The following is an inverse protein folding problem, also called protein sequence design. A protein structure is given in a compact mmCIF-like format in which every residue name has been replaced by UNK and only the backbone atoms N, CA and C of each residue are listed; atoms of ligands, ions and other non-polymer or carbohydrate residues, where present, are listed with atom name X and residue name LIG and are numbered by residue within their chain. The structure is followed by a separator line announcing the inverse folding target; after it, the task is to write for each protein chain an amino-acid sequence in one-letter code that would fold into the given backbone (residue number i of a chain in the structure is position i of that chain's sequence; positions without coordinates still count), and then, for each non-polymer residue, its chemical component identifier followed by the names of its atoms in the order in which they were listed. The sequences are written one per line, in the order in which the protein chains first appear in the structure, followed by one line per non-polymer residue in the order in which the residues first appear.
data_IF_779266194438
#
_entry.id   IF_779266194438
#
_cell.length_a   1.000
_cell.length_b   1.000
_cell.length_c   1.000
_cell.angle_alpha   90.00
_cell.angle_beta   90.00
_cell.angle_gamma   90.00
#
_symmetry.space_group_name_H-M   'P 1'
#
loop_
_entity.id
_entity.type
_entity.pdbx_description
1 polymer ?
#
# COMPACT_ATOMS: atom_id res chain seq x y z
N UNK A 1 -15.75 79.49 -18.23
CA UNK A 1 -16.00 78.14 -17.24
C UNK A 1 -16.75 77.14 -17.97
N UNK A 2 -16.08 76.52 -18.19
CA UNK A 2 -16.72 74.64 -18.60
C UNK A 2 -16.91 74.23 -17.39
N UNK A 3 -18.28 73.58 -17.36
CA UNK A 3 -18.30 72.37 -15.99
C UNK A 3 -18.62 71.43 -17.05
N UNK A 4 -17.31 70.36 -16.43
CA UNK A 4 -17.41 69.28 -16.92
C UNK A 4 -18.48 68.34 -16.01
N UNK A 5 -19.24 67.76 -17.37
CA UNK A 5 -20.46 66.84 -16.86
C UNK A 5 -20.20 65.24 -16.31
N UNK A 6 -20.39 65.36 -14.83
CA UNK A 6 -19.89 63.81 -14.05
C UNK A 6 -20.70 62.55 -14.54
N UNK A 7 -21.92 62.58 -15.69
CA UNK A 7 -22.91 61.68 -15.23
C UNK A 7 -22.37 60.64 -16.10
N UNK A 8 -20.87 60.53 -17.37
CA UNK A 8 -20.68 59.46 -17.87
C UNK A 8 -19.55 58.32 -17.30
N UNK A 9 -18.73 58.72 -16.29
CA UNK A 9 -17.84 58.07 -14.99
C UNK A 9 -18.32 57.16 -14.60
N UNK A 10 -19.47 56.92 -14.42
CA UNK A 10 -20.64 55.67 -13.51
C UNK A 10 -20.32 54.24 -14.51
N UNK A 11 -21.00 54.61 -15.59
CA UNK A 11 -21.25 53.74 -16.40
C UNK A 11 -19.97 52.67 -16.73
N UNK A 12 -18.62 53.33 -16.90
CA UNK A 12 -17.60 52.78 -17.56
C UNK A 12 -16.90 51.80 -16.32
N UNK A 13 -16.88 52.57 -14.90
CA UNK A 13 -16.46 51.56 -13.73
C UNK A 13 -16.92 50.66 -13.96
N UNK A 14 -18.42 50.67 -13.41
CA UNK A 14 -19.33 49.45 -13.61
C UNK A 14 -19.01 47.83 -14.15
N UNK A 15 -18.69 48.36 -15.82
CA UNK A 15 -18.48 47.76 -16.70
C UNK A 15 -17.15 46.80 -16.91
N UNK A 16 -16.02 47.58 -16.13
CA UNK A 16 -14.92 47.04 -15.75
C UNK A 16 -14.47 46.18 -14.66
N UNK A 17 -15.49 46.54 -13.70
CA UNK A 17 -15.83 45.84 -12.36
C UNK A 17 -16.78 44.36 -12.66
N UNK A 18 -17.25 44.23 -13.53
CA UNK A 18 -18.08 43.34 -14.01
C UNK A 18 -16.99 42.40 -15.17
N UNK A 19 -16.52 42.56 -15.56
CA UNK A 19 -15.45 41.93 -16.57
C UNK A 19 -14.24 41.31 -15.44
N UNK A 20 -13.70 42.21 -14.55
CA UNK A 20 -12.88 41.99 -13.33
C UNK A 20 -13.47 40.92 -12.85
N UNK A 21 -15.16 40.31 -12.33
CA UNK A 21 -15.33 39.54 -11.51
C UNK A 21 -15.49 37.89 -12.22
N UNK A 22 -15.75 38.07 -13.64
CA UNK A 22 -15.71 36.79 -14.34
C UNK A 22 -14.58 36.29 -14.56
N UNK A 23 -13.26 36.86 -14.20
CA UNK A 23 -11.89 36.56 -14.55
C UNK A 23 -11.49 35.52 -12.92
N UNK A 24 -12.46 35.54 -12.29
CA UNK A 24 -11.75 34.81 -11.16
C UNK A 24 -12.74 33.35 -10.83
N UNK A 25 -13.22 32.82 -11.22
CA UNK A 25 -14.42 31.56 -10.90
C UNK A 25 -14.14 30.56 -11.36
N UNK A 26 -13.02 30.13 -11.87
CA UNK A 26 -12.44 28.74 -12.26
C UNK A 26 -11.44 28.75 -10.88
N UNK A 27 -11.76 28.00 -9.92
CA UNK A 27 -10.81 27.50 -9.32
C UNK A 27 -11.27 25.82 -9.88
N UNK A 28 -9.97 25.46 -9.91
CA UNK A 28 -9.77 24.29 -11.00
C UNK A 28 -10.11 23.42 -9.50
N UNK A 29 -11.52 22.68 -10.34
CA UNK A 29 -11.95 21.62 -9.15
C UNK A 29 -11.49 20.73 -8.26
N UNK A 30 -11.62 20.77 -6.96
CA UNK A 30 -10.45 20.09 -6.11
C UNK A 30 -10.65 18.73 -6.05
N UNK A 31 -10.55 18.25 -7.39
CA UNK A 31 -10.60 16.80 -7.45
C UNK A 31 -9.23 16.19 -7.79
N UNK A 32 -8.04 17.09 -7.89
CA UNK A 32 -6.71 16.71 -7.96
C UNK A 32 -5.44 16.46 -7.30
N UNK A 33 -6.09 17.01 -5.65
CA UNK A 33 -5.29 16.55 -4.85
C UNK A 33 -5.52 15.12 -4.03
N UNK A 34 -4.90 14.80 -4.98
CA UNK A 34 -4.42 12.81 -4.98
C UNK A 34 -3.04 13.44 -3.97
N UNK A 35 -2.47 12.23 -3.03
CA UNK A 35 -1.71 11.73 -2.70
C UNK A 35 -0.90 10.64 -2.67
N UNK A 36 0.18 10.20 -3.12
CA UNK A 36 1.17 11.74 -3.88
C UNK A 36 0.37 11.88 -5.23
N UNK A 37 0.97 13.30 -5.64
CA UNK A 37 1.06 13.91 -6.88
C UNK A 37 1.62 13.19 -8.15
N UNK A 38 1.15 13.53 -9.03
CA UNK A 38 2.07 12.65 -10.20
C UNK A 38 2.69 13.50 -10.41
N UNK A 39 4.31 12.96 -11.57
CA UNK A 39 4.68 14.08 -11.93
C UNK A 39 4.83 15.17 -12.47
N UNK A 40 3.75 15.07 -13.22
CA UNK A 40 2.80 15.64 -14.33
C UNK A 40 1.39 15.78 -14.72
N UNK A 41 0.85 17.11 -14.40
CA UNK A 41 -0.68 17.15 -14.46
C UNK A 41 -0.90 18.44 -15.99
N UNK A 42 -1.47 18.51 -16.92
CA UNK A 42 -2.51 18.61 -17.37
C UNK A 42 -4.06 19.18 -17.63
N UNK A 43 -4.09 20.30 -16.93
CA UNK A 43 -5.82 20.52 -17.05
C UNK A 43 -6.72 21.00 -18.86
N UNK A 44 -7.46 19.90 -18.82
CA UNK A 44 -7.60 20.82 -20.42
C UNK A 44 -9.45 21.18 -20.33
N UNK A 45 -9.78 22.38 -21.01
CA UNK A 45 -11.13 22.75 -21.18
C UNK A 45 -11.50 21.73 -22.11
N UNK A 46 -12.89 20.86 -21.81
CA UNK A 46 -13.44 20.37 -22.03
C UNK A 46 -14.54 19.45 -21.26
N UNK A 47 -15.58 18.98 -22.16
CA UNK A 47 -16.28 18.07 -21.11
C UNK A 47 -16.42 16.83 -20.60
N UNK A 48 -16.25 16.61 -19.47
CA UNK A 48 -15.87 15.33 -18.50
C UNK A 48 -16.15 14.24 -18.92
N UNK A 49 -15.49 13.51 -18.65
CA UNK A 49 -16.20 11.87 -18.82
C UNK A 49 -16.82 11.34 -17.58
N UNK A 50 -17.75 10.30 -17.88
CA UNK A 50 -19.06 10.15 -17.46
C UNK A 50 -18.84 8.65 -17.13
N UNK A 51 -18.52 8.25 -15.75
CA UNK A 51 -18.93 6.74 -16.13
C UNK A 51 -20.05 6.50 -15.51
N UNK A 52 -20.50 5.15 -16.31
CA UNK A 52 -21.67 5.00 -16.26
C UNK A 52 -21.79 3.02 -16.54
N UNK A 53 -23.27 2.84 -16.65
CA UNK A 53 -23.03 1.33 -16.98
C UNK A 53 -23.12 0.79 -18.27
N UNK A 54 -22.49 1.63 -19.30
CA UNK A 54 -22.22 1.32 -20.74
C UNK A 54 -20.72 2.09 -21.30
N UNK A 55 -20.01 2.11 -19.17
CA UNK A 55 -18.66 1.81 -19.66
C UNK A 55 -17.94 0.50 -19.88
N UNK A 56 -17.05 0.99 -20.40
CA UNK A 56 -16.79 -0.63 -20.85
C UNK A 56 -14.84 -0.50 -20.89
N UNK A 57 -13.90 -1.63 -19.89
CA UNK A 57 -13.02 -1.48 -19.86
C UNK A 57 -12.24 -2.05 -20.75
N UNK A 58 -11.08 -1.75 -22.23
CA UNK A 58 -10.89 -2.18 -23.02
C UNK A 58 -9.64 -2.69 -23.15
N UNK A 59 -9.13 -3.90 -22.83
CA UNK A 59 -7.45 -4.01 -22.91
C UNK A 59 -7.08 -5.20 -23.89
N UNK A 60 -5.63 -4.91 -24.12
CA UNK A 60 -4.75 -5.42 -25.49
C UNK A 60 -5.54 -7.06 -25.24
N UNK A 61 -5.44 -6.94 -26.96
CA UNK A 61 -5.64 -8.91 -27.39
C UNK A 61 -4.77 -9.68 -27.20
N UNK A 62 -4.85 -10.60 -27.04
CA UNK A 62 -3.48 -12.08 -26.77
C UNK A 62 -3.31 -12.42 -25.10
N UNK A 63 -4.20 -11.11 -24.24
CA UNK A 63 -4.09 -11.85 -22.98
C UNK A 63 -5.43 -11.58 -22.75
N UNK A 64 -5.72 -13.44 -22.24
CA UNK A 64 -7.12 -13.81 -21.47
C UNK A 64 -7.47 -13.31 -20.47
N UNK A 65 -6.52 -12.25 -19.61
CA UNK A 65 -7.03 -12.05 -18.44
C UNK A 65 -6.16 -10.86 -17.81
N UNK A 66 -6.69 -10.01 -17.40
CA UNK A 66 -5.98 -8.83 -16.72
C UNK A 66 -5.56 -9.18 -15.69
N UNK A 67 -3.98 -8.47 -15.08
CA UNK A 67 -3.23 -8.68 -14.20
C UNK A 67 -4.05 -8.52 -12.82
N UNK A 68 -3.55 -9.61 -11.80
CA UNK A 68 -4.44 -9.87 -10.41
C UNK A 68 -4.80 -8.19 -10.08
N UNK A 69 -3.55 -7.14 -9.83
CA UNK A 69 -3.61 -6.12 -8.84
C UNK A 69 -4.91 -5.26 -10.05
N UNK A 70 -4.45 -4.94 -11.24
CA UNK A 70 -5.73 -4.13 -12.24
C UNK A 70 -6.98 -4.71 -11.86
N UNK A 71 -7.18 -6.14 -12.00
CA UNK A 71 -8.78 -6.84 -11.57
C UNK A 71 -9.34 -6.23 -10.18
N UNK A 72 -8.29 -6.20 -9.22
CA UNK A 72 -8.95 -5.74 -7.70
C UNK A 72 -9.13 -4.46 -7.76
N UNK A 73 -8.26 -3.28 -8.23
CA UNK A 73 -8.55 -2.14 -8.47
C UNK A 73 -9.83 -1.82 -9.34
N UNK A 74 -10.58 -2.39 -10.33
CA UNK A 74 -11.36 -2.36 -11.14
C UNK A 74 -12.83 -2.53 -9.88
N UNK A 75 -12.22 -3.95 -9.37
CA UNK A 75 -13.53 -4.43 -8.82
C UNK A 75 -14.08 -3.62 -7.31
N UNK A 76 -12.97 -2.61 -6.80
CA UNK A 76 -12.76 -1.86 -5.96
C UNK A 76 -13.59 -0.61 -6.51
N UNK A 77 -13.61 -0.03 -7.41
CA UNK A 77 -13.69 1.45 -8.21
C UNK A 77 -16.18 0.73 -8.51
N UNK A 78 -15.69 -0.14 -8.88
CA UNK A 78 -17.20 -1.00 -8.87
C UNK A 78 -18.29 -1.29 -8.05
N UNK A 79 -17.52 -1.69 -6.53
CA UNK A 79 -18.42 -1.65 -5.23
C UNK A 79 -18.26 -0.23 -4.47
N UNK A 80 -17.40 1.18 -5.14
CA UNK A 80 -17.56 2.41 -4.27
C UNK A 80 -18.47 2.66 -5.29
N UNK A 81 -18.90 2.62 -6.64
CA UNK A 81 -19.64 3.04 -7.68
C UNK A 81 -21.14 2.59 -7.87
N UNK A 82 -21.44 1.54 -7.74
CA UNK A 82 -22.39 0.46 -7.88
C UNK A 82 -22.42 0.27 -8.84
N UNK A 83 -21.54 0.78 -9.78
CA UNK A 83 -21.68 0.54 -11.72
C UNK A 83 -20.74 -0.55 -11.71
N UNK A 84 -21.30 -1.94 -12.57
CA UNK A 84 -20.54 -2.95 -13.25
C UNK A 84 -19.94 -2.34 -14.32
N UNK A 85 -18.61 -2.42 -14.55
CA UNK A 85 -17.83 -2.11 -15.63
C UNK A 85 -17.67 -3.52 -16.70
N UNK A 86 -18.39 -3.15 -17.78
CA UNK A 86 -18.00 -4.12 -19.36
C UNK A 86 -16.80 -4.50 -19.27
N UNK A 87 -16.22 -5.66 -19.23
CA UNK A 87 -14.85 -5.84 -20.00
C UNK A 87 -14.87 -6.47 -21.29
N UNK A 88 -14.09 -5.72 -22.23
CA UNK A 88 -13.68 -6.57 -23.19
C UNK A 88 -12.03 -6.31 -24.11
N UNK A 89 -11.84 -7.36 -24.90
CA UNK A 89 -10.59 -7.47 -25.47
C UNK A 89 -10.79 -6.48 -27.23
N UNK A 90 -9.57 -5.63 -27.14
CA UNK A 90 -9.66 -5.34 -28.54
C UNK A 90 -9.92 -3.88 -28.98
N UNK A 91 -9.87 -2.80 -29.90
CA UNK A 91 -10.13 -1.57 -30.10
C UNK A 91 -11.43 -1.22 -31.06
N UNK A 92 -12.35 -2.10 -30.51
CA UNK A 92 -13.70 -1.84 -31.38
C UNK A 92 -14.73 -1.13 -30.44
N UNK A 93 -14.73 0.38 -30.78
CA UNK A 93 -15.99 1.42 -30.32
C UNK A 93 -14.96 1.76 -29.34
N UNK A 94 -13.86 2.87 -29.19
CA UNK A 94 -13.39 4.03 -28.37
C UNK A 94 -14.62 4.88 -27.62
N UNK A 95 -15.85 4.68 -27.56
CA UNK A 95 -16.76 5.31 -27.11
C UNK A 95 -16.93 4.37 -25.39
N UNK A 96 -17.12 5.98 -24.71
CA UNK A 96 -17.48 5.66 -23.10
C UNK A 96 -16.67 4.18 -22.55
N UNK A 97 -15.18 4.45 -22.73
CA UNK A 97 -14.71 2.87 -22.25
C UNK A 97 -13.17 3.78 -21.37
N UNK A 98 -12.80 2.64 -20.88
CA UNK A 98 -11.12 3.23 -19.81
C UNK A 98 -10.03 2.27 -20.85
N UNK A 99 -9.78 2.73 -21.74
CA UNK A 99 -8.65 1.26 -22.54
C UNK A 99 -7.46 1.46 -21.91
N UNK A 100 -6.81 0.13 -21.42
CA UNK A 100 -5.46 -0.32 -20.73
C UNK A 100 -4.70 -0.25 -22.12
N UNK A 101 -3.49 0.53 -21.97
CA UNK A 101 -2.25 -0.23 -23.18
C UNK A 101 -1.58 -0.51 -22.91
N UNK A 102 -0.52 -1.39 -23.17
CA UNK A 102 1.21 -1.21 -23.19
C UNK A 102 2.00 -0.28 -23.67
N UNK A 103 2.91 0.69 -22.94
CA UNK A 103 3.86 1.21 -23.56
C UNK A 103 5.08 1.15 -23.07
N UNK A 104 6.02 0.46 -24.15
CA UNK A 104 7.48 -0.11 -23.19
C UNK A 104 8.36 1.02 -23.35
N UNK A 105 8.18 1.87 -23.78
CA UNK A 105 8.98 3.32 -23.88
C UNK A 105 8.82 4.07 -22.11
N UNK A 106 7.83 3.95 -21.68
CA UNK A 106 7.87 4.52 -20.28
C UNK A 106 8.66 3.96 -19.12
N UNK A 107 9.02 4.34 -18.35
CA UNK A 107 9.70 4.20 -16.59
C UNK A 107 9.09 3.08 -16.58
N UNK A 108 10.13 2.23 -15.59
CA UNK A 108 9.39 1.10 -14.42
C UNK A 108 8.35 1.47 -13.88
N UNK A 109 7.27 0.69 -14.00
CA UNK A 109 6.10 1.57 -13.04
C UNK A 109 5.39 3.10 -13.72
N UNK A 110 5.66 3.28 -14.50
CA UNK A 110 5.40 4.84 -15.02
C UNK A 110 4.28 4.40 -15.90
N UNK A 111 3.21 5.30 -16.05
CA UNK A 111 1.79 5.29 -16.44
C UNK A 111 1.77 7.14 -17.46
N UNK A 112 1.13 7.04 -18.27
CA UNK A 112 0.15 8.15 -18.96
C UNK A 112 -1.41 7.73 -18.81
N UNK A 113 -2.17 8.69 -18.67
CA UNK A 113 -3.64 8.72 -18.18
C UNK A 113 -3.80 10.10 -18.89
N UNK A 114 -4.70 9.84 -20.30
CA UNK A 114 -5.48 11.31 -20.45
C UNK A 114 -6.88 10.88 -20.61
N UNK A 115 -7.77 11.58 -20.14
CA UNK A 115 -9.34 11.64 -20.10
C UNK A 115 -9.21 12.85 -20.84
N UNK A 116 -10.75 12.40 -21.86
CA UNK A 116 -11.73 13.53 -23.01
C UNK A 116 -13.29 13.04 -22.18
N UNK A 117 -14.07 13.24 -23.39
CA UNK A 117 -15.49 13.41 -22.78
C UNK A 117 -16.13 11.75 -23.33
N UNK A 118 -15.24 11.43 -24.10
CA UNK A 118 -15.38 9.66 -24.78
C UNK A 118 -15.04 8.68 -24.16
N UNK A 119 -13.13 9.38 -23.65
CA UNK A 119 -12.71 7.90 -23.13
C UNK A 119 -11.83 8.42 -22.31
N UNK A 120 -11.21 7.22 -21.46
CA UNK A 120 -10.02 7.35 -20.46
C UNK A 120 -9.02 6.44 -21.09
N UNK A 121 -7.78 6.88 -21.68
CA UNK A 121 -6.60 6.41 -22.11
C UNK A 121 -5.82 6.00 -21.22
N UNK A 122 -5.20 4.96 -20.85
CA UNK A 122 -4.00 4.72 -20.02
C UNK A 122 -3.30 3.65 -20.58
N UNK A 123 -2.05 4.83 -20.37
CA UNK A 123 -0.66 3.88 -21.34
C UNK A 123 0.49 3.44 -19.98
N UNK A 124 0.34 2.21 -19.85
CA UNK A 124 1.28 1.19 -18.76
C UNK A 124 2.62 0.76 -19.20
N UNK A 125 3.25 0.96 -18.53
CA UNK A 125 4.92 0.11 -18.63
C UNK A 125 4.66 -1.55 -18.14
N UNK A 126 4.14 -1.29 -17.09
CA UNK A 126 3.61 -2.76 -16.63
C UNK A 126 2.87 -2.88 -15.59
N UNK A 127 1.82 -3.77 -14.89
CA UNK A 127 1.00 -4.11 -14.39
C UNK A 127 1.26 -3.43 -13.23
N UNK A 128 2.08 -2.99 -12.61
CA UNK A 128 2.13 -2.28 -11.40
C UNK A 128 1.99 -0.61 -11.83
N UNK A 129 2.22 -0.20 -12.81
CA UNK A 129 1.63 0.90 -13.36
C UNK A 129 0.33 1.62 -14.07
N UNK A 130 -0.14 -0.01 -14.40
CA UNK A 130 -1.50 0.23 -14.99
C UNK A 130 -2.86 0.10 -13.39
N UNK A 131 -2.20 -0.33 -12.18
CA UNK A 131 -2.44 -0.63 -11.28
C UNK A 131 -2.65 1.07 -10.46
N UNK A 132 -1.70 1.92 -10.70
CA UNK A 132 -1.26 3.09 -10.16
C UNK A 132 -2.14 4.32 -10.63
N UNK A 133 -2.56 3.98 -12.20
CA UNK A 133 -3.14 4.88 -12.75
C UNK A 133 -4.55 4.59 -12.56
N UNK A 134 -5.12 3.42 -12.35
CA UNK A 134 -6.35 2.91 -11.40
C UNK A 134 -6.73 3.74 -10.38
N UNK A 135 -5.51 3.63 -9.47
CA UNK A 135 -5.33 3.72 -8.01
C UNK A 135 -6.08 5.74 -7.87
N UNK A 136 -5.10 5.97 -9.12
CA UNK A 136 -5.37 7.45 -9.14
C UNK A 136 -6.99 7.82 -9.40
N UNK A 137 -7.42 6.87 -10.76
CA UNK A 137 -9.10 7.19 -10.53
C UNK A 137 -9.47 6.92 -9.68
N UNK A 138 -9.48 5.51 -8.60
CA UNK A 138 -10.39 5.25 -7.87
C UNK A 138 -10.35 6.77 -6.50
N UNK A 139 -9.07 6.98 -6.45
CA UNK A 139 -8.91 8.02 -5.23
C UNK A 139 -9.85 9.34 -5.83
N UNK A 140 -9.91 9.84 -7.25
CA UNK A 140 -10.80 10.82 -7.92
C UNK A 140 -12.06 10.38 -7.21
N UNK A 141 -13.01 8.87 -7.57
CA UNK A 141 -14.11 8.70 -7.86
C UNK A 141 -14.56 8.46 -5.99
N UNK A 142 -13.68 8.18 -4.86
CA UNK A 142 -13.76 8.22 -3.80
C UNK A 142 -14.52 9.81 -3.06
N UNK A 143 -14.20 10.44 -3.68
CA UNK A 143 -13.64 12.20 -3.17
C UNK A 143 -16.08 12.33 -3.89
N UNK A 144 -16.25 11.71 -4.15
CA UNK A 144 -17.51 11.41 -5.18
C UNK A 144 -19.02 10.76 -4.47
N UNK A 145 -19.52 11.47 -3.62
CA UNK A 145 -20.51 10.86 -2.94
C UNK A 145 -21.48 9.63 -3.34
N UNK A 146 -21.79 10.82 -4.76
CA UNK A 146 -23.07 10.40 -5.55
C UNK A 146 -23.00 10.24 -7.42
N UNK A 147 -23.48 9.43 -7.82
CA UNK A 147 -23.53 9.62 -9.57
C UNK A 147 -24.31 10.93 -9.72
N UNK A 148 -23.97 11.53 -10.46
CA UNK A 148 -22.90 11.16 -11.97
C UNK A 148 -21.38 11.22 -11.39
N UNK A 149 -20.88 10.11 -11.22
CA UNK A 149 -19.37 9.91 -11.56
C UNK A 149 -18.55 10.45 -12.76
N UNK A 150 -17.90 11.80 -12.27
CA UNK A 150 -17.48 12.34 -13.52
C UNK A 150 -15.66 12.46 -13.20
N UNK A 151 -14.87 12.64 -14.41
CA UNK A 151 -13.44 12.86 -14.33
C UNK A 151 -13.51 14.13 -15.45
N UNK A 152 -12.74 15.39 -15.11
CA UNK A 152 -12.79 16.10 -16.38
C UNK A 152 -11.76 15.84 -17.12
N UNK A 153 -11.30 16.54 -18.23
CA UNK A 153 -10.71 16.64 -19.02
C UNK A 153 -9.30 16.84 -18.40
N UNK A 154 -8.56 15.62 -18.28
CA UNK A 154 -6.79 16.19 -17.72
C UNK A 154 -6.06 14.97 -18.14
N UNK A 155 -4.77 15.42 -18.37
CA UNK A 155 -3.88 14.81 -18.86
C UNK A 155 -2.40 14.17 -17.82
N UNK A 156 -2.02 13.30 -17.27
CA UNK A 156 -1.52 13.02 -16.61
C UNK A 156 -0.11 12.05 -16.81
N UNK A 157 1.02 12.23 -16.59
CA UNK A 157 2.36 11.30 -16.71
C UNK A 157 2.93 11.36 -15.62
N UNK A 158 3.12 9.92 -14.84
CA UNK A 158 4.05 9.99 -13.45
C UNK A 158 4.63 8.82 -13.44
N UNK A 159 5.63 8.60 -12.80
CA UNK A 159 6.41 7.66 -12.85
C UNK A 159 7.31 7.87 -11.10
N UNK A 160 7.21 6.56 -11.02
CA UNK A 160 8.56 6.56 -9.38
C UNK A 160 10.19 7.44 -9.34
N UNK A 161 10.37 7.97 -8.35
CA UNK A 161 11.32 8.76 -8.75
C UNK A 161 12.36 7.52 -7.88
N UNK A 162 12.05 6.65 -6.77
CA UNK A 162 12.48 5.69 -6.10
C UNK A 162 11.80 4.34 -6.22
N UNK A 163 12.48 3.30 -6.68
CA UNK A 163 12.24 1.87 -7.22
C UNK A 163 11.71 1.63 -5.56
N UNK A 164 12.38 1.54 -4.44
CA UNK A 164 12.01 0.99 -3.36
C UNK A 164 11.28 1.96 -2.23
N UNK A 165 9.45 1.63 -2.24
CA UNK A 165 8.94 2.91 -1.66
C UNK A 165 8.21 1.94 -0.53
N UNK A 166 8.60 1.80 0.40
CA UNK A 166 7.95 0.77 1.65
C UNK A 166 7.67 1.77 3.50
N UNK A 167 6.62 1.07 3.74
CA UNK A 167 6.37 1.56 5.27
C UNK A 167 6.80 0.00 6.15
N UNK A 168 7.13 0.06 7.34
CA UNK A 168 7.03 -1.32 8.63
C UNK A 168 5.80 -0.80 9.30
N UNK A 169 5.26 -2.28 9.36
CA UNK A 169 4.47 -2.02 10.67
C UNK A 169 4.98 -3.08 11.51
N UNK A 170 5.09 -2.70 13.10
CA UNK A 170 5.57 -3.66 13.82
C UNK A 170 4.04 -4.31 14.79
N UNK A 171 3.80 -5.69 14.59
CA UNK A 171 3.24 -6.46 15.02
C UNK A 171 3.00 -7.15 16.43
N UNK A 172 4.79 -7.00 16.41
CA UNK A 172 5.01 -7.66 17.67
C UNK A 172 5.04 -6.99 19.18
N UNK A 173 5.50 -5.53 18.90
CA UNK A 173 5.26 -4.80 20.28
C UNK A 173 3.54 -4.68 20.67
N UNK A 174 2.59 -4.41 19.00
CA UNK A 174 1.66 -4.89 19.41
C UNK A 174 0.95 -5.49 18.48
N UNK A 175 0.04 -7.17 18.46
CA UNK A 175 -0.54 -7.13 18.03
C UNK A 175 -1.83 -6.82 17.75
N UNK A 176 -1.74 -7.17 15.72
CA UNK A 176 -2.59 -6.38 14.62
C UNK A 176 -3.68 -7.68 14.09
N UNK A 177 -4.81 -7.90 14.05
CA UNK A 177 -5.30 -8.73 13.30
C UNK A 177 -4.94 -8.81 11.73
N UNK A 178 -5.43 -9.80 10.69
CA UNK A 178 -5.19 -9.94 9.70
C UNK A 178 -5.90 -9.14 9.23
N UNK A 179 -7.52 -8.71 9.11
CA UNK A 179 -8.36 -7.54 8.73
C UNK A 179 -7.44 -6.00 8.88
N UNK A 180 -6.67 -5.94 9.81
CA UNK A 180 -5.85 -4.62 10.70
C UNK A 180 -4.90 -4.84 9.60
N UNK A 181 -3.97 -5.92 9.28
CA UNK A 181 -2.99 -5.76 8.32
C UNK A 181 -3.21 -5.87 6.74
N UNK A 182 -4.58 -6.10 6.83
CA UNK A 182 -4.86 -5.88 5.49
C UNK A 182 -5.77 -4.34 4.99
N UNK A 183 -6.05 -3.72 6.13
CA UNK A 183 -6.18 -2.44 6.37
C UNK A 183 -4.84 -1.41 5.86
N UNK A 184 -3.67 -1.36 6.34
CA UNK A 184 -2.59 -1.41 5.97
C UNK A 184 -2.32 -1.02 4.66
N UNK A 185 -2.24 -2.50 4.61
CA UNK A 185 -1.78 -2.93 2.65
C UNK A 185 -2.62 -1.86 1.97
N UNK A 186 -3.93 -1.64 2.55
CA UNK A 186 -4.98 -0.74 1.34
C UNK A 186 -4.45 0.57 1.64
N UNK A 187 -3.42 0.85 2.78
CA UNK A 187 -3.07 2.45 2.72
C UNK A 187 -1.63 2.78 1.99
N UNK A 188 -0.67 1.57 1.99
CA UNK A 188 0.44 1.60 1.25
C UNK A 188 -0.06 2.09 0.26
N UNK A 189 -1.00 0.46 -0.76
CA UNK A 189 -1.58 0.85 -2.11
C UNK A 189 -1.87 2.31 -2.55
N UNK A 190 -2.90 2.63 -1.57
CA UNK A 190 -3.29 4.39 -2.12
C UNK A 190 -1.97 4.85 -2.87
N UNK A 191 -1.31 5.01 -1.32
CA UNK A 191 0.16 5.97 -1.65
C UNK A 191 1.36 5.51 -2.80
N UNK A 192 0.70 4.59 -3.27
CA UNK A 192 1.79 3.82 -4.49
C UNK A 192 2.99 3.42 -3.61
N UNK A 193 3.08 3.29 -2.79
CA UNK A 193 3.96 2.18 -1.67
C UNK A 193 4.03 0.60 -2.28
N UNK A 194 5.53 0.51 -2.66
CA UNK A 194 5.16 -0.91 -3.81
C UNK A 194 6.11 -2.03 -2.33
N UNK A 195 6.41 -1.91 -1.53
CA UNK A 195 7.26 -2.69 -0.12
C UNK A 195 6.11 -2.41 1.26
N UNK A 196 6.13 -3.52 1.58
CA UNK A 196 5.78 -3.67 3.04
C UNK A 196 6.42 -4.42 3.91
N UNK A 197 7.29 -3.94 4.64
CA UNK A 197 7.89 -4.58 6.11
C UNK A 197 7.31 -5.29 7.49
N UNK A 198 7.45 -6.04 7.15
CA UNK A 198 6.09 -6.76 8.46
C UNK A 198 7.60 -7.36 9.32
N UNK A 199 7.57 -6.22 10.51
CA UNK A 199 8.21 -6.97 11.97
C UNK A 199 7.95 -7.80 12.75
N UNK A 200 7.70 -9.27 12.12
CA UNK A 200 7.01 -10.23 12.72
C UNK A 200 7.28 -10.57 14.39
N UNK A 201 9.06 -10.25 14.47
CA UNK A 201 8.71 -10.81 15.97
C UNK A 201 9.86 -9.93 16.50
N UNK A 202 9.54 -10.14 18.09
CA UNK A 202 10.66 -8.79 19.13
C UNK A 202 9.97 -9.61 20.47
N UNK A 203 10.75 -8.86 21.41
CA UNK A 203 10.72 -9.11 22.53
C UNK A 203 9.57 -9.54 23.54
N UNK A 204 8.43 -8.93 22.76
CA UNK A 204 6.76 -8.93 23.47
C UNK A 204 5.70 -9.96 22.49
N UNK A 205 6.46 -10.15 21.64
CA UNK A 205 5.93 -11.41 20.59
C UNK A 205 6.37 -11.77 19.40
N UNK A 206 6.42 -13.28 19.22
CA UNK A 206 6.73 -14.14 18.65
C UNK A 206 4.80 -14.12 17.49
N UNK A 207 5.24 -13.76 16.49
CA UNK A 207 3.77 -13.65 15.76
C UNK A 207 3.63 -14.16 14.39
N UNK A 208 5.07 -15.46 14.28
CA UNK A 208 4.53 -16.51 12.78
C UNK A 208 4.76 -17.84 13.03
N UNK A 209 4.02 -18.23 12.86
CA UNK A 209 3.51 -19.45 13.02
C UNK A 209 5.20 -20.58 12.08
N UNK A 210 6.02 -21.41 13.49
CA UNK A 210 6.96 -21.77 12.59
C UNK A 210 6.76 -23.74 13.07
N UNK A 211 5.93 -24.44 12.31
CA UNK A 211 5.47 -26.11 12.38
C UNK A 211 6.87 -26.30 12.93
N UNK A 212 7.71 -26.43 12.89
CA UNK A 212 9.11 -27.55 13.34
C UNK A 212 9.26 -26.39 14.87
N UNK A 213 8.65 -25.43 15.48
CA UNK A 213 8.74 -25.22 16.68
C UNK A 213 6.95 -24.39 16.85
N UNK A 214 6.69 -25.12 17.53
CA UNK A 214 5.17 -24.85 18.03
C UNK A 214 5.29 -24.28 18.91
N UNK A 215 6.32 -24.23 19.95
CA UNK A 215 6.31 -23.41 21.68
C UNK A 215 6.05 -21.74 20.73
N UNK A 216 6.74 -21.73 20.26
CA UNK A 216 6.97 -19.63 19.64
C UNK A 216 5.50 -19.14 19.90
N UNK A 217 4.67 -19.68 18.83
CA UNK A 217 3.35 -19.25 18.82
C UNK A 217 2.56 -19.57 20.08
N UNK A 218 2.47 -20.79 20.63
CA UNK A 218 1.72 -21.54 21.80
C UNK A 218 2.07 -20.19 23.39
N UNK A 219 3.59 -20.26 23.12
CA UNK A 219 3.92 -19.60 24.37
C UNK A 219 4.53 -17.92 23.86
N UNK A 220 5.60 -18.00 22.72
CA UNK A 220 5.96 -16.63 22.91
C UNK A 220 4.94 -15.59 22.41
N UNK A 221 3.96 -15.92 21.59
CA UNK A 221 3.34 -14.97 20.80
C UNK A 221 1.75 -14.63 22.14
N UNK A 222 2.75 -14.71 23.48
CA UNK A 222 1.53 -14.36 24.51
C UNK A 222 2.13 -13.89 26.01
N UNK A 223 1.98 -12.47 26.11
CA UNK A 223 2.54 -11.87 27.43
C UNK A 223 1.60 -11.67 28.67
N UNK A 224 2.17 -11.74 29.49
CA UNK A 224 1.11 -11.61 30.61
C UNK A 224 0.43 -12.78 30.88
N UNK A 225 -0.73 -13.28 32.12
CA UNK A 225 -1.38 -14.30 32.26
C UNK A 225 -2.73 -13.89 33.35
N UNK A 226 -3.73 -15.09 33.19
CA UNK A 226 -4.99 -14.22 33.58
C UNK A 226 -5.65 -13.50 32.52
N UNK A 227 -6.64 -12.64 33.08
CA UNK A 227 -7.00 -11.83 32.99
C UNK A 227 -6.18 -10.61 32.01
N UNK A 228 -4.68 -10.57 32.28
CA UNK A 228 -3.87 -9.75 31.59
C UNK A 228 -3.09 -10.19 30.64
N UNK A 229 -3.15 -11.35 29.63
CA UNK A 229 -2.65 -12.35 28.61
C UNK A 229 -3.18 -11.58 27.51
N UNK A 230 -2.11 -10.94 27.05
CA UNK A 230 -2.48 -10.50 25.13
C UNK A 230 -1.43 -10.65 24.44
N UNK A 231 -1.83 -10.67 23.03
CA UNK A 231 -1.20 -10.97 22.30
C UNK A 231 -2.19 -12.46 21.32
N UNK A 232 -1.26 -12.63 20.06
CA UNK A 232 -1.77 -13.46 18.84
C UNK A 232 -0.56 -13.77 17.78
N UNK A 233 -0.78 -14.87 17.05
CA UNK A 233 -0.35 -15.14 15.82
C UNK A 233 -0.80 -15.19 14.61
N UNK A 234 -0.13 -15.15 13.96
CA UNK A 234 -0.82 -15.28 11.94
C UNK A 234 -0.13 -17.07 11.78
N UNK A 235 -1.17 -17.79 11.56
CA UNK A 235 -0.87 -19.29 10.85
C UNK A 235 -0.39 -19.24 9.59
N UNK A 236 0.83 -19.58 9.22
CA UNK A 236 0.91 -20.16 7.91
C UNK A 236 -0.35 -19.63 6.80
N UNK A 237 -1.09 -20.39 6.77
CA UNK A 237 -2.31 -19.74 5.82
C UNK A 237 -2.71 -18.71 5.96
N UNK A 238 -2.99 -18.23 7.30
CA UNK A 238 -3.22 -16.43 7.31
C UNK A 238 -2.23 -15.77 6.27
N UNK A 239 -0.31 -15.65 7.03
CA UNK A 239 0.13 -15.33 6.64
C UNK A 239 0.27 -15.72 4.37
N UNK A 240 -0.75 -16.22 4.04
CA UNK A 240 -0.24 -16.66 2.64
C UNK A 240 -1.38 -16.20 2.55
N UNK A 241 -2.64 -15.84 2.78
CA UNK A 241 -3.76 -14.93 2.66
C UNK A 241 -3.71 -13.57 2.73
N UNK A 242 -2.63 -13.22 3.94
CA UNK A 242 -2.64 -11.71 3.08
C UNK A 242 -1.05 -11.46 2.15
N UNK A 243 -0.42 -11.96 2.14
CA UNK A 243 0.62 -11.87 1.01
C UNK A 243 0.42 -11.65 -0.46
N UNK A 244 -1.12 -12.70 -0.70
CA UNK A 244 -2.21 -12.86 -2.18
C UNK A 244 -2.46 -11.40 -1.46
N UNK A 245 -3.12 -10.81 -0.45
CA UNK A 245 -3.92 -9.65 -1.16
C UNK A 245 -3.18 -8.77 -0.69
N UNK A 246 -1.89 -8.44 -0.94
CA UNK A 246 -0.71 -7.86 -1.17
C UNK A 246 -0.28 -7.70 -2.64
N UNK A 247 -0.31 -8.77 -2.73
CA UNK A 247 0.13 -9.52 -4.37
C UNK A 247 -0.95 -8.46 -5.23
N UNK A 248 -2.62 -8.87 -5.37
CA UNK A 248 -2.96 -7.87 -5.45
C UNK A 248 -3.61 -6.47 -6.01
N UNK A 249 -2.62 -5.97 -4.57
CA UNK A 249 -2.15 -4.64 -4.44
C UNK A 249 -0.70 -4.19 -5.05
N UNK A 250 -0.41 -5.07 -6.18
CA UNK A 250 1.08 -4.88 -5.91
C UNK A 250 2.22 -4.51 -4.99
N UNK A 251 2.02 -5.08 -3.89
CA UNK A 251 2.83 -4.80 -2.88
C UNK A 251 3.22 -6.14 -2.46
N UNK A 252 5.14 -6.12 -2.54
CA UNK A 252 6.02 -7.33 -1.42
C UNK A 252 6.15 -7.03 -0.88
N UNK A 253 5.80 -8.38 0.03
CA UNK A 253 6.06 -8.22 1.60
C UNK A 253 7.31 -8.70 2.05
N UNK A 254 8.17 -7.83 2.61
CA UNK A 254 9.39 -8.06 3.37
C UNK A 254 9.18 -8.79 4.53
N UNK A 255 9.37 -10.07 4.94
CA UNK A 255 8.95 -10.47 6.56
C UNK A 255 10.14 -10.04 7.51
N UNK A 256 10.10 -9.75 8.29
CA UNK A 256 11.63 -9.21 9.22
C UNK A 256 11.27 -9.93 10.26
N UNK A 257 12.49 -11.21 10.53
CA UNK A 257 12.40 -12.35 11.94
C UNK A 257 13.56 -11.95 12.39
N UNK A 258 13.96 -10.71 13.60
CA UNK A 258 14.94 -10.48 14.25
C UNK A 258 15.88 -11.20 15.02
N UNK A 259 17.51 -11.25 15.04
CA UNK A 259 17.93 -12.30 15.65
C UNK A 259 19.17 -11.39 15.56
N UNK A 260 20.07 -11.22 16.18
CA UNK A 260 20.12 -12.19 17.71
C UNK A 260 19.69 -12.15 18.61
N UNK A 261 19.18 -10.71 18.82
CA UNK A 261 18.20 -9.62 19.52
C UNK A 261 17.47 -9.78 19.79
N UNK A 262 16.57 -8.98 20.56
CA UNK A 262 14.80 -8.74 20.82
C UNK A 262 14.13 -10.38 20.80
N UNK A 263 14.58 -10.95 21.29
CA UNK A 263 14.39 -12.39 21.20
C UNK A 263 13.84 -13.00 22.62
N UNK A 264 13.27 -12.50 23.46
CA UNK A 264 12.85 -12.53 24.84
C UNK A 264 11.49 -13.69 24.61
N UNK A 265 10.95 -13.43 23.45
CA UNK A 265 9.86 -14.18 23.12
C UNK A 265 10.24 -15.83 22.89
N UNK A 266 11.06 -15.46 21.91
CA UNK A 266 11.93 -17.10 21.57
C UNK A 266 12.21 -17.83 22.76
N UNK A 267 13.08 -17.02 23.32
CA UNK A 267 13.58 -17.53 24.83
C UNK A 267 12.61 -17.82 25.89
N UNK A 268 11.50 -17.52 25.97
CA UNK A 268 10.79 -17.81 26.78
C UNK A 268 9.83 -19.10 26.26
N UNK A 269 9.53 -19.55 25.14
CA UNK A 269 9.48 -20.29 24.31
C UNK A 269 10.21 -21.81 24.63
N UNK A 270 11.60 -21.39 23.90
CA UNK A 270 13.36 -22.31 24.35
C UNK A 270 14.03 -22.12 25.01
N UNK A 271 14.34 -21.84 25.95
CA UNK A 271 14.98 -21.67 27.23
C UNK A 271 16.29 -21.88 26.92
N UNK A 272 16.81 -23.31 26.18
CA UNK A 272 18.17 -23.58 25.99
C UNK A 272 18.58 -22.93 24.73
N UNK A 273 17.86 -22.15 23.67
CA UNK A 273 18.40 -21.06 22.88
C UNK A 273 19.61 -19.95 23.47
N UNK A 274 18.99 -19.63 24.80
CA UNK A 274 19.35 -18.16 25.63
C UNK A 274 20.52 -19.10 25.94
N UNK A 275 22.24 -17.91 26.44
CA UNK A 275 22.96 -18.51 27.38
C UNK A 275 22.79 -19.34 28.60
N UNK A 276 21.87 -18.19 29.48
CA UNK A 276 21.93 -18.82 30.82
C UNK A 276 20.92 -20.29 31.16
N UNK A 277 20.29 -20.56 29.85
CA UNK A 277 19.12 -21.48 29.95
C UNK A 277 17.76 -20.86 30.56
N UNK A 278 17.69 -20.04 30.65
CA UNK A 278 16.40 -19.53 31.99
C UNK A 278 16.14 -19.35 33.15
N UNK A 279 15.47 -19.02 33.79
CA UNK A 279 13.65 -19.16 33.16
C UNK A 279 13.96 -17.78 32.58
N UNK A 280 13.36 -17.76 31.48
CA UNK A 280 12.97 -15.78 30.82
C UNK A 280 11.34 -16.32 30.26
N UNK A 281 10.90 -15.17 30.26
CA UNK A 281 9.46 -14.51 30.31
C UNK A 281 8.96 -13.48 28.73
N UNK A 282 8.14 -13.90 28.24
CA UNK A 282 7.77 -13.01 26.94
C UNK A 282 8.02 -11.02 28.02
N UNK A 283 7.82 -9.98 27.15
CA UNK A 283 8.79 -8.80 27.75
C UNK A 283 7.23 -8.44 27.75
N UNK A 284 6.99 -7.61 29.01
CA UNK A 284 5.81 -7.11 28.97
C UNK A 284 6.12 -5.24 28.82
N UNK A 285 7.09 -5.18 28.78
CA UNK A 285 8.07 -3.72 28.63
C UNK A 285 7.23 -3.33 26.85
N UNK A 286 6.97 -2.11 26.96
CA UNK A 286 6.53 -1.50 25.31
C UNK A 286 7.88 -1.18 24.71
N UNK A 287 9.41 -1.43 25.03
CA UNK A 287 9.97 -1.46 24.67
C UNK A 287 11.35 -1.28 25.57
N UNK A 288 12.70 -1.50 24.93
CA UNK A 288 14.48 -1.31 25.44
C UNK A 288 15.00 -2.69 25.44
N UNK A 289 16.08 -2.64 25.42
CA UNK A 289 16.89 -2.93 24.92
C UNK A 289 17.29 -4.76 26.35
N UNK A 290 16.86 -5.86 25.77
CA UNK A 290 17.16 -6.62 26.86
C UNK A 290 18.70 -7.62 26.94
N UNK A 291 19.20 -8.29 27.82
CA UNK A 291 20.86 -8.51 27.96
C UNK A 291 20.43 -10.22 27.37
N UNK A 292 19.20 -10.41 27.32
CA UNK A 292 19.13 -12.13 26.85
C UNK A 292 19.12 -11.93 25.42
N UNK A 293 20.25 -12.43 24.97
CA UNK A 293 19.47 -12.77 23.41
C UNK A 293 20.46 -14.07 23.08
N UNK A 294 19.99 -14.69 21.50
CA UNK A 294 20.01 -16.12 21.79
C UNK A 294 21.65 -16.45 21.70
N UNK A 295 21.97 -17.63 22.14
CA UNK A 295 23.87 -17.76 22.37
C UNK A 295 24.13 -18.34 21.05
N UNK A 296 24.68 -17.44 20.17
CA UNK A 296 25.01 -18.12 18.71
C UNK A 296 26.54 -18.82 18.93
N UNK A 297 26.68 -19.24 20.00
CA UNK A 297 28.26 -20.27 20.44
C UNK A 297 27.21 -21.76 20.06
N UNK A 298 26.21 -21.90 21.09
CA UNK A 298 25.22 -23.32 20.79
C UNK A 298 24.58 -23.54 19.42
N UNK A 299 24.89 -25.02 19.16
CA UNK A 299 24.82 -25.41 18.16
C UNK A 299 23.42 -24.96 17.99
N UNK A 300 22.46 -26.00 18.94
CA UNK A 300 20.60 -25.71 18.90
C UNK A 300 20.54 -24.36 18.48
N UNK A 301 21.31 -23.07 19.19
CA UNK A 301 20.59 -21.83 18.69
C UNK A 301 20.65 -21.76 16.85
N UNK A 302 22.28 -22.14 16.88
CA UNK A 302 22.30 -22.46 15.16
C UNK A 302 21.33 -22.50 13.98
N UNK A 303 20.93 -23.98 14.45
CA UNK A 303 20.34 -24.87 14.41
C UNK A 303 18.76 -23.92 13.73
N UNK A 304 18.13 -23.61 15.30
CA UNK A 304 16.84 -22.94 14.77
C UNK A 304 16.99 -21.72 14.42
N UNK A 305 18.21 -21.22 13.91
CA UNK A 305 17.99 -19.99 13.10
C UNK A 305 18.05 -20.16 11.96
N UNK A 306 18.36 -21.19 10.98
CA UNK A 306 18.68 -21.84 9.97
C UNK A 306 16.87 -22.30 9.57
N UNK A 307 16.64 -23.06 10.55
CA UNK A 307 15.48 -23.81 10.38
C UNK A 307 13.99 -22.57 9.98
N UNK A 308 14.42 -21.63 11.39
CA UNK A 308 13.24 -20.61 10.90
C UNK A 308 13.33 -19.85 9.78
N UNK A 309 14.29 -19.33 9.48
CA UNK A 309 14.92 -18.92 7.82
C UNK A 309 14.40 -19.68 6.97
N UNK A 310 15.06 -20.83 6.94
CA UNK A 310 14.14 -21.61 5.65
C UNK A 310 13.13 -21.70 5.65
N UNK A 311 12.32 -21.78 7.28
CA UNK A 311 10.46 -21.99 6.75
C UNK A 311 9.92 -20.71 6.12
N UNK A 312 10.63 -19.35 6.83
CA UNK A 312 10.12 -18.15 6.32
C UNK A 312 10.17 -18.12 4.68
N UNK A 313 11.25 -18.08 4.49
CA UNK A 313 12.10 -17.99 3.34
C UNK A 313 11.39 -18.61 2.04
N UNK A 314 10.64 -20.40 2.73
CA UNK A 314 9.83 -21.12 1.79
C UNK A 314 8.47 -20.08 2.16
N UNK A 315 7.81 -19.98 2.81
CA UNK A 315 6.34 -19.03 2.85
C UNK A 315 6.28 -17.78 1.98
N UNK A 316 7.38 -17.13 2.31
CA UNK A 316 7.24 -15.47 1.85
C UNK A 316 8.15 -15.27 0.29
N UNK A 317 7.69 -15.08 -0.93
CA UNK A 317 7.61 -14.92 -1.97
C UNK A 317 8.16 -13.37 -2.46
N UNK A 318 9.23 -13.27 -1.60
CA UNK A 318 10.12 -11.79 -1.09
C UNK A 318 11.44 -11.99 -1.47
N UNK A 319 12.17 -11.17 -2.73
CA UNK A 319 13.90 -11.58 -2.85
C UNK A 319 14.09 -10.70 -1.52
N UNK A 320 13.48 -10.32 -0.68
CA UNK A 320 14.08 -10.10 0.17
C UNK A 320 13.50 -10.10 1.95
N UNK A 321 14.48 -11.25 2.93
CA UNK A 321 14.09 -11.43 4.14
C UNK A 321 14.82 -10.52 4.86
N UNK A 322 14.70 -9.98 6.24
CA UNK A 322 14.75 -8.98 6.96
C UNK A 322 15.04 -9.45 8.20
N UNK A 323 16.62 -9.44 8.64
CA UNK A 323 17.08 -10.57 9.62
C UNK A 323 16.68 -9.39 11.00
N UNK A 324 16.18 -8.36 11.07
CA UNK A 324 16.73 -7.36 12.31
C UNK A 324 18.51 -7.06 12.51
N UNK A 325 19.08 -7.65 13.37
CA UNK A 325 19.96 -7.57 13.66
C UNK A 325 20.54 -5.95 14.72
N UNK A 326 20.13 -5.32 15.14
CA UNK A 326 19.90 -4.09 16.16
C UNK A 326 20.41 -4.85 17.45
N UNK A 327 20.90 -3.40 18.06
CA UNK A 327 20.65 -3.77 19.31
C UNK A 327 20.48 -5.36 20.42
N UNK A 328 21.98 -5.79 20.12
CA UNK A 328 22.75 -7.03 20.30
C UNK A 328 23.57 -6.67 21.42
N UNK A 329 22.90 -6.68 22.69
CA UNK A 329 24.32 -6.72 23.88
C UNK A 329 25.09 -8.10 23.80
N UNK A 330 26.12 -7.71 24.32
CA UNK A 330 27.00 -8.88 24.45
C UNK A 330 27.38 -9.37 25.86
N UNK A 331 26.59 -9.00 26.58
CA UNK A 331 26.55 -9.19 28.80
C UNK A 331 26.70 -10.54 28.45
N UNK A 332 25.57 -11.55 27.96
CA UNK A 332 25.24 -13.16 27.96
C UNK A 332 26.40 -14.09 27.32
N UNK A 333 27.42 -13.10 26.26
CA UNK A 333 27.92 -13.87 25.57
C UNK A 333 29.55 -13.70 25.87
N UNK A 334 29.99 -12.85 26.89
CA UNK A 334 30.99 -13.00 27.73
C UNK A 334 31.16 -13.89 29.08
N UNK A 335 30.10 -14.31 29.28
CA UNK A 335 30.10 -14.67 31.00
C UNK A 335 30.40 -16.15 30.56
#
# INVERSE_FOLDING_TARGET
MNTINFKNIHGVILLGIGLLVQACSQRPASNYLQIPQPAGITIHAGKPFTIDERTTIIYPTGKNELPESVSTCISEMERHTGITLKKSTGEKNLKNCILLKHNAALPTEGFRLKVNADSIAIEAKDASAAFYALQWLKQSLLLQKKAPFTLSAIEIEDYPEMNYRGAMLDVSRHFFTVEQVKRFIDLLAMHRLNYFHWHLTDDQGWRIEIKKYPELTRVGAWKGTGSERYGGFYTQEEIKEVIAYAKGRAITIIPEIDLPGHTTAALAAYPQLGCTGGPYEVSMDRGGVHKDVLCMGKEFSRQFVEDVLAEVAALFPSPYLHIGGDEVPRDRWKA
#
